data_IF_025512160414
#
_entry.id   IF_025512160414
#
_cell.length_a   1.000
_cell.length_b   1.000
_cell.length_c   1.000
_cell.angle_alpha   90.00
_cell.angle_beta   90.00
_cell.angle_gamma   90.00
#
_symmetry.space_group_name_H-M   'P 1'
#
loop_
_entity.id
_entity.type
_entity.pdbx_description
1 polymer ?
#
# COMPACT_ATOMS: atom_id res chain seq x y z
N UNK A 1 1.12 12.47 5.62
CA UNK A 1 -0.07 12.31 4.68
C UNK A 1 -1.54 13.23 5.00
N UNK A 2 -1.62 14.02 4.87
CA UNK A 2 -2.28 14.64 5.78
C UNK A 2 -4.35 14.82 4.93
N UNK A 3 -3.50 15.67 3.20
CA UNK A 3 -4.52 15.87 1.95
C UNK A 3 -4.59 13.87 1.72
N UNK A 4 -4.20 13.46 1.24
CA UNK A 4 -4.12 12.06 1.44
C UNK A 4 -5.31 11.21 2.17
N UNK A 5 -5.54 11.63 3.13
CA UNK A 5 -6.69 11.12 4.18
C UNK A 5 -7.56 11.44 3.76
N UNK A 6 -7.76 12.88 3.58
CA UNK A 6 -8.92 13.57 3.33
C UNK A 6 -9.02 13.25 1.69
N UNK A 7 -8.65 12.82 1.11
CA UNK A 7 -8.91 12.29 -0.31
C UNK A 7 -9.79 11.03 -0.29
N UNK A 8 -8.74 9.98 0.71
CA UNK A 8 -9.70 8.19 0.88
C UNK A 8 -11.14 8.69 1.61
N UNK A 9 -11.06 10.00 2.73
CA UNK A 9 -12.11 9.92 3.18
C UNK A 9 -13.39 10.30 2.14
N UNK A 10 -13.30 11.22 1.30
CA UNK A 10 -14.26 11.68 0.21
C UNK A 10 -14.40 10.66 -0.98
N UNK A 11 -13.40 10.23 -1.16
CA UNK A 11 -13.68 9.13 -2.66
C UNK A 11 -14.22 7.89 -1.54
N UNK A 12 -14.19 7.29 -0.61
CA UNK A 12 -14.91 6.14 -0.26
C UNK A 12 -13.61 4.84 -0.60
N UNK A 13 -12.61 5.41 -1.33
CA UNK A 13 -11.50 4.66 -1.89
C UNK A 13 -10.95 4.05 -0.22
N UNK A 14 -10.56 2.62 0.04
CA UNK A 14 -9.76 1.62 1.06
C UNK A 14 -8.73 1.29 0.69
N UNK A 15 -7.41 1.52 1.27
CA UNK A 15 -6.20 1.49 1.49
C UNK A 15 -6.23 -0.03 2.00
N UNK A 16 -5.46 -0.71 0.85
CA UNK A 16 -5.26 -2.20 1.51
C UNK A 16 -4.53 -2.76 2.35
N UNK A 17 -3.10 -1.58 2.53
CA UNK A 17 -2.59 -1.75 3.60
C UNK A 17 -3.05 -1.50 4.65
N UNK A 18 -3.66 -0.27 4.76
CA UNK A 18 -4.45 0.06 6.12
C UNK A 18 -5.17 -0.82 6.25
N UNK A 19 -6.19 -1.83 5.31
CA UNK A 19 -7.11 -2.35 6.05
C UNK A 19 -6.60 -4.22 6.57
N UNK A 20 -5.56 -4.84 5.80
CA UNK A 20 -4.96 -5.44 6.21
C UNK A 20 -4.28 -5.75 7.49
N UNK A 21 -3.85 -4.32 8.33
CA UNK A 21 -3.14 -4.74 9.63
C UNK A 21 -1.94 -4.65 9.53
N UNK A 22 -1.09 -4.28 8.16
CA UNK A 22 0.22 -4.33 7.93
C UNK A 22 0.61 -3.36 8.75
N UNK A 23 1.94 -3.70 9.56
CA UNK A 23 3.03 -2.13 9.83
C UNK A 23 3.26 -1.21 8.67
N UNK A 24 3.41 -0.49 9.34
CA UNK A 24 3.54 0.78 8.05
C UNK A 24 4.21 0.53 6.85
N UNK A 25 3.93 0.25 5.92
CA UNK A 25 4.72 -0.41 4.55
C UNK A 25 5.31 0.57 3.85
N UNK A 26 6.65 0.66 4.77
CA UNK A 26 7.57 1.81 4.37
C UNK A 26 8.36 1.16 2.72
N UNK A 27 7.58 1.82 1.73
CA UNK A 27 8.88 1.02 0.16
C UNK A 27 9.60 2.30 -0.37
N UNK A 28 9.85 3.44 0.31
CA UNK A 28 11.21 3.90 -0.12
C UNK A 28 11.90 4.92 0.78
N UNK A 29 13.40 5.13 0.64
CA UNK A 29 13.78 4.97 -0.39
C UNK A 29 14.59 3.49 -0.66
N UNK A 30 15.03 2.69 -1.12
CA UNK A 30 15.79 1.21 -1.15
C UNK A 30 17.12 1.25 -1.61
N UNK A 31 17.50 2.71 -2.10
CA UNK A 31 18.54 3.06 -3.46
C UNK A 31 19.67 3.73 -1.91
N UNK A 32 19.37 3.91 -0.77
CA UNK A 32 20.16 4.67 0.11
C UNK A 32 20.22 3.70 1.22
N UNK A 33 21.40 3.99 2.07
CA UNK A 33 21.79 2.57 2.84
C UNK A 33 21.28 3.11 4.28
N UNK A 34 19.88 3.49 4.26
CA UNK A 34 18.88 3.34 4.95
C UNK A 34 17.79 2.59 4.99
N UNK A 35 17.23 2.31 6.03
CA UNK A 35 15.77 1.17 5.83
C UNK A 35 15.01 2.09 5.15
N UNK A 36 14.02 1.43 4.33
CA UNK A 36 12.72 2.74 3.45
C UNK A 36 11.98 3.14 4.63
N UNK A 37 11.63 4.32 4.48
CA UNK A 37 11.53 4.89 5.90
C UNK A 37 9.41 5.80 5.29
N UNK A 38 9.62 5.76 4.02
CA UNK A 38 8.02 6.76 3.59
C UNK A 38 7.32 5.48 2.79
N UNK A 39 5.99 5.23 3.35
CA UNK A 39 4.80 4.89 2.93
C UNK A 39 4.31 5.51 1.56
N UNK A 40 4.77 5.54 0.25
CA UNK A 40 4.08 6.50 -0.54
C UNK A 40 3.28 5.31 -1.98
N UNK A 41 3.34 4.55 -1.37
CA UNK A 41 3.10 3.40 -2.87
C UNK A 41 1.71 2.47 -1.88
N UNK A 42 0.88 2.60 -3.09
CA UNK A 42 -0.64 2.84 -2.07
C UNK A 42 -1.24 1.88 -3.36
N UNK A 43 -2.48 0.60 -2.65
CA UNK A 43 -3.29 0.26 -3.36
C UNK A 43 -4.90 0.46 -2.73
N UNK A 44 -5.37 0.74 -3.71
CA UNK A 44 -6.25 1.64 -3.08
C UNK A 44 -8.07 0.83 -4.10
N UNK A 45 -8.64 0.20 -3.33
CA UNK A 45 -10.18 -0.50 -4.14
C UNK A 45 -11.32 0.60 -3.49
N UNK A 46 -12.43 -0.07 -4.30
CA UNK A 46 -13.25 1.00 -3.94
C UNK A 46 -14.05 -0.49 -3.32
N UNK A 47 -15.17 0.00 -3.24
CA UNK A 47 -16.38 -1.17 -1.92
C UNK A 47 -16.80 -2.37 -2.57
N UNK A 48 -16.06 -2.42 -4.00
CA UNK A 48 -17.29 -3.87 -4.74
C UNK A 48 -15.89 -4.41 -4.76
N UNK A 49 -14.73 -4.20 -4.17
CA UNK A 49 -13.27 -5.00 -4.15
C UNK A 49 -12.96 -5.51 -2.62
N UNK A 50 -13.29 -7.22 -2.51
CA UNK A 50 -12.72 -7.30 -0.96
C UNK A 50 -11.62 -7.36 -1.05
N UNK A 51 -10.58 -7.39 0.47
CA UNK A 51 -8.99 -6.97 0.36
C UNK A 51 -8.87 -8.77 1.32
N UNK A 52 -8.10 -9.09 0.61
CA UNK A 52 -7.79 -10.51 1.63
C UNK A 52 -6.56 -10.28 2.34
N UNK A 53 -5.52 -9.66 1.31
CA UNK A 53 -4.33 -9.69 2.51
C UNK A 53 -3.71 -8.45 1.53
N UNK A 54 -2.56 -7.70 2.11
CA UNK A 54 -1.71 -6.73 1.67
C UNK A 54 -0.50 -6.86 2.29
N UNK A 55 0.48 -6.93 1.24
CA UNK A 55 2.10 -7.26 1.68
C UNK A 55 3.05 -6.81 0.92
N UNK A 56 4.56 -6.45 1.66
CA UNK A 56 5.72 -5.81 1.27
C UNK A 56 6.62 -7.22 1.00
N UNK A 57 6.32 -7.69 -0.58
CA UNK A 57 7.32 -8.85 -0.97
C UNK A 57 8.89 -8.40 -1.07
N UNK A 58 9.77 -9.39 -0.17
CA UNK A 58 10.94 -9.53 0.42
C UNK A 58 11.88 -9.88 -1.20
N UNK A 59 11.78 -9.14 -2.26
CA UNK A 59 12.30 -9.31 -3.52
C UNK A 59 12.97 -7.78 -3.84
N UNK A 60 14.13 -7.81 -4.62
CA UNK A 60 14.33 -6.54 -5.43
C UNK A 60 14.22 -6.34 -6.99
N UNK A 61 14.02 -5.65 -7.70
CA UNK A 61 13.16 -5.50 -8.61
C UNK A 61 14.40 -4.21 -9.26
N UNK A 62 15.17 -3.72 -8.69
CA UNK A 62 15.89 -2.64 -9.00
C UNK A 62 15.54 -1.30 -9.24
N UNK A 63 14.57 -1.30 -8.47
CA UNK A 63 14.06 -0.03 -8.60
C UNK A 63 14.45 0.50 -6.76
N UNK A 64 14.27 2.16 -6.98
CA UNK A 64 14.48 2.44 -5.16
C UNK A 64 13.61 2.70 -5.11
N UNK A 65 12.38 1.83 -5.11
CA UNK A 65 11.03 1.58 -4.37
C UNK A 65 11.06 -0.36 -4.21
N UNK A 66 10.29 -0.65 -2.98
CA UNK A 66 9.80 -1.92 -2.32
C UNK A 66 8.24 -1.97 -3.60
N UNK A 67 8.12 -3.24 -4.19
CA UNK A 67 6.80 -3.76 -4.37
C UNK A 67 5.78 -3.52 -3.03
N UNK A 68 4.76 -3.25 -3.86
CA UNK A 68 3.51 -3.43 -3.05
C UNK A 68 2.72 -4.56 -3.65
N UNK A 69 1.81 -5.59 -3.07
CA UNK A 69 0.82 -6.54 -3.74
C UNK A 69 -0.18 -6.83 -2.88
N UNK A 70 -1.16 -7.13 -3.57
CA UNK A 70 -2.43 -7.08 -2.51
C UNK A 70 -3.09 -8.36 -3.15
N UNK A 71 -3.62 -9.50 -2.63
CA UNK A 71 -4.76 -10.22 -3.11
C UNK A 71 -5.92 -9.50 -2.97
N UNK A 72 -6.71 -9.83 -3.68
CA UNK A 72 -8.01 -8.76 -3.63
C UNK A 72 -9.34 -9.88 -4.72
N UNK A 73 -10.36 -10.09 -4.39
CA UNK A 73 -11.45 -10.87 -4.78
C UNK A 73 -12.58 -9.50 -5.47
N UNK A 74 -13.17 -9.47 -6.39
CA UNK A 74 -14.42 -8.64 -6.87
C UNK A 74 -15.48 -9.88 -5.90
N UNK A 75 -16.31 -8.75 -5.12
CA UNK A 75 -17.39 -9.10 -4.87
C UNK A 75 -18.80 -8.57 -5.80
N UNK A 76 -19.58 -9.38 -6.11
CA UNK A 76 -20.48 -9.43 -6.79
C UNK A 76 -21.90 -9.08 -5.81
#
# INVERSE_FOLDING_TARGET
HGVFRDFLADSGLRDAHAEAGGLYPATWPTNLFLPPLLHIDHILVNRDIEIRSATIPEFEWGGDHRPVAARLVITN
#
